data_IF_718863263571
#
_entry.id   IF_718863263571
#
_cell.length_a   1.000
_cell.length_b   1.000
_cell.length_c   1.000
_cell.angle_alpha   90.00
_cell.angle_beta   90.00
_cell.angle_gamma   90.00
#
_symmetry.space_group_name_H-M   'P 1'
#
loop_
_entity.id
_entity.type
_entity.pdbx_description
1 polymer ?
#
# COMPACT_ATOMS: atom_id res chain seq x y z
N UNK A 1 -13.36 -60.83 -6.69
CA UNK A 1 -12.12 -61.33 -6.11
C UNK A 1 -10.99 -60.35 -6.74
N UNK A 2 -10.95 -59.91 -4.88
CA UNK A 2 -10.23 -60.24 -3.46
C UNK A 2 -9.10 -60.07 -3.96
N UNK A 3 -7.73 -58.67 -3.46
CA UNK A 3 -6.77 -59.58 -2.61
C UNK A 3 -6.36 -57.77 -2.11
N UNK A 4 -6.41 -58.13 -0.63
CA UNK A 4 -5.95 -57.46 0.56
C UNK A 4 -4.54 -57.88 0.30
N UNK A 5 -3.65 -56.53 0.73
CA UNK A 5 -2.36 -57.09 1.46
C UNK A 5 -2.56 -56.02 2.46
N UNK A 6 -2.19 -55.73 3.91
CA UNK A 6 -2.03 -55.45 4.57
C UNK A 6 -0.62 -55.61 5.16
N UNK A 7 0.57 -54.56 5.15
CA UNK A 7 1.84 -55.23 5.78
C UNK A 7 2.11 -53.91 7.52
N UNK A 8 2.25 -54.06 8.45
CA UNK A 8 2.28 -53.14 9.25
C UNK A 8 3.53 -53.77 10.12
N UNK A 9 4.25 -52.88 11.01
CA UNK A 9 5.03 -52.99 12.41
C UNK A 9 6.13 -52.68 11.55
N UNK A 10 7.89 -51.75 12.63
CA UNK A 10 7.53 -52.09 13.89
C UNK A 10 7.98 -50.38 14.57
N UNK A 11 7.93 -49.99 15.73
CA UNK A 11 8.43 -49.43 16.59
C UNK A 11 10.08 -49.38 16.72
N UNK A 12 10.88 -48.23 17.01
CA UNK A 12 11.81 -47.90 18.16
C UNK A 12 11.85 -46.31 18.87
N UNK A 13 11.90 -46.94 20.10
CA UNK A 13 11.93 -46.05 21.20
C UNK A 13 13.45 -46.16 21.63
N UNK A 14 13.95 -44.83 21.87
CA UNK A 14 14.92 -44.35 22.10
C UNK A 14 15.06 -43.38 23.16
N UNK A 15 14.79 -43.93 24.75
CA UNK A 15 14.89 -43.33 25.93
C UNK A 15 16.20 -42.51 25.94
N UNK A 16 16.89 -40.96 25.86
CA UNK A 16 17.98 -40.93 26.33
C UNK A 16 17.92 -39.41 26.69
N UNK A 17 18.32 -39.75 28.11
CA UNK A 17 18.02 -38.33 29.16
C UNK A 17 19.72 -38.38 29.73
N UNK A 18 20.57 -37.37 29.00
CA UNK A 18 21.26 -36.55 29.17
C UNK A 18 21.34 -34.87 29.61
N UNK A 19 21.27 -35.06 31.03
CA UNK A 19 21.04 -33.02 31.08
C UNK A 19 22.41 -32.38 30.90
N UNK A 20 21.98 -31.78 30.48
CA UNK A 20 22.71 -30.20 29.97
C UNK A 20 22.39 -29.06 30.55
N UNK A 21 22.98 -28.42 31.02
CA UNK A 21 22.43 -26.97 31.84
C UNK A 21 23.09 -26.38 30.70
N UNK A 22 21.60 -26.17 30.21
CA UNK A 22 21.71 -24.79 28.67
C UNK A 22 21.69 -23.16 29.61
N UNK A 23 22.27 -22.86 29.93
CA UNK A 23 22.86 -21.56 30.27
C UNK A 23 21.61 -20.73 29.52
N UNK A 24 20.86 -19.85 30.13
CA UNK A 24 19.51 -18.99 29.34
C UNK A 24 20.36 -17.56 28.93
N UNK A 25 20.32 -18.34 27.19
CA UNK A 25 20.78 -16.68 26.35
C UNK A 25 19.90 -16.00 26.41
N UNK A 26 20.42 -14.77 27.46
CA UNK A 26 19.43 -13.59 27.30
C UNK A 26 18.73 -13.63 25.73
N UNK A 27 17.47 -13.65 25.73
CA UNK A 27 16.44 -12.89 24.71
C UNK A 27 17.18 -11.48 23.86
N UNK A 28 17.84 -11.44 22.88
CA UNK A 28 18.41 -10.78 22.03
C UNK A 28 17.12 -9.92 21.99
N UNK A 29 17.01 -8.36 22.34
CA UNK A 29 15.44 -7.95 21.73
C UNK A 29 16.02 -7.99 20.28
N UNK A 30 14.74 -8.66 19.77
CA UNK A 30 14.24 -9.04 18.34
C UNK A 30 14.58 -7.19 17.72
N UNK A 31 15.30 -7.12 16.72
CA UNK A 31 15.21 -5.56 16.50
C UNK A 31 14.36 -5.61 15.87
N UNK A 32 13.05 -5.09 15.41
CA UNK A 32 11.84 -4.69 15.01
C UNK A 32 12.28 -4.59 13.41
N UNK A 33 12.16 -5.67 12.46
CA UNK A 33 12.83 -4.76 11.25
C UNK A 33 12.39 -3.54 10.81
N UNK A 34 13.01 -2.63 10.95
CA UNK A 34 12.32 -1.18 10.33
C UNK A 34 11.45 -1.29 9.16
N UNK A 35 10.17 -1.42 9.04
CA UNK A 35 9.81 -1.54 8.24
C UNK A 35 9.45 -0.95 6.82
N UNK A 36 9.81 -1.98 5.73
CA UNK A 36 10.06 -1.22 4.48
C UNK A 36 8.69 -0.31 3.97
N UNK A 37 9.36 0.75 3.72
CA UNK A 37 8.24 1.75 3.22
C UNK A 37 7.13 0.89 1.72
N UNK A 38 6.67 0.73 1.51
CA UNK A 38 5.72 0.16 0.89
C UNK A 38 4.28 0.67 0.82
N UNK A 39 3.95 0.20 -0.39
CA UNK A 39 2.45 0.62 -0.29
C UNK A 39 1.98 -0.76 -1.62
N UNK A 40 0.65 -1.29 -1.01
CA UNK A 40 -0.14 -2.01 -1.79
C UNK A 40 -1.31 -1.41 -2.43
N UNK A 41 -1.58 -1.47 -3.62
CA UNK A 41 -2.40 -0.77 -4.58
C UNK A 41 -3.50 -2.07 -5.16
N UNK A 42 -4.79 -2.29 -4.64
CA UNK A 42 -5.88 -3.09 -4.97
C UNK A 42 -7.26 -2.22 -5.62
N UNK A 43 -7.04 -2.43 -7.05
CA UNK A 43 -8.30 -2.40 -7.94
C UNK A 43 -9.29 -3.31 -8.94
N UNK A 44 -10.00 -2.49 -8.75
CA UNK A 44 -11.54 -3.84 -9.72
C UNK A 44 -12.43 -2.81 -10.20
N UNK A 45 -13.34 -3.79 -11.39
CA UNK A 45 -14.26 -2.64 -11.88
C UNK A 45 -14.11 -2.68 -13.42
N UNK A 46 -14.06 -1.90 -13.92
CA UNK A 46 -13.55 -2.02 -15.59
C UNK A 46 -11.61 -2.39 -15.76
N UNK A 47 -10.94 -2.19 -14.42
CA UNK A 47 -9.79 -2.55 -14.74
C UNK A 47 -9.59 -3.38 -13.33
N UNK A 48 -8.73 -4.35 -13.48
CA UNK A 48 -8.27 -5.07 -12.44
C UNK A 48 -7.21 -5.02 -12.65
N UNK A 49 -6.41 -4.48 -11.05
CA UNK A 49 -4.83 -4.22 -10.62
C UNK A 49 -4.37 -4.39 -9.51
N UNK A 50 -3.15 -5.41 -9.06
CA UNK A 50 -2.97 -5.56 -8.12
C UNK A 50 -1.10 -5.12 -7.87
N UNK A 51 -0.61 -3.90 -7.50
CA UNK A 51 1.07 -4.30 -7.20
C UNK A 51 1.45 -3.64 -6.09
N UNK A 52 2.33 -4.35 -5.56
CA UNK A 52 3.01 -3.43 -4.82
C UNK A 52 4.17 -2.77 -5.40
N UNK A 53 4.29 -1.45 -4.41
CA UNK A 53 5.43 -0.51 -5.27
C UNK A 53 5.96 0.26 -3.48
N UNK A 54 7.08 0.77 -3.77
CA UNK A 54 7.99 1.31 -3.05
C UNK A 54 7.42 2.96 -2.64
N UNK A 55 7.30 2.72 -1.76
CA UNK A 55 7.00 4.85 -1.07
C UNK A 55 8.01 5.57 -0.99
N UNK A 56 7.53 6.54 -2.18
CA UNK A 56 8.73 7.26 -2.11
C UNK A 56 8.72 8.26 -1.17
N UNK A 57 7.95 9.11 -0.52
CA UNK A 57 7.35 10.18 0.48
C UNK A 57 6.74 9.98 1.24
N UNK A 58 6.11 10.20 2.33
CA UNK A 58 5.02 10.82 3.35
C UNK A 58 5.37 12.36 3.54
N UNK A 59 4.69 13.09 3.32
CA UNK A 59 4.90 14.46 3.52
C UNK A 59 3.80 15.44 4.22
N UNK A 60 3.88 16.35 5.02
CA UNK A 60 2.71 17.51 5.59
C UNK A 60 3.37 18.59 5.45
N UNK A 61 2.54 19.38 4.23
CA UNK A 61 2.81 20.26 3.94
C UNK A 61 2.19 21.54 4.73
N UNK A 62 2.82 22.87 4.76
CA UNK A 62 1.86 23.65 5.44
C UNK A 62 0.61 24.22 5.21
N UNK A 63 -0.54 24.48 6.01
CA UNK A 63 -1.57 25.16 6.10
C UNK A 63 -1.22 26.35 5.52
N UNK A 64 -2.64 26.99 4.09
CA UNK A 64 -2.07 28.19 3.23
C UNK A 64 -1.18 28.43 2.28
N UNK A 65 -0.45 27.52 2.08
CA UNK A 65 0.47 27.73 0.86
C UNK A 65 0.36 26.66 -0.11
N UNK A 66 -1.02 27.39 -0.97
CA UNK A 66 -1.45 26.34 -2.50
C UNK A 66 -0.85 25.64 -2.79
N UNK A 67 -1.50 24.21 -3.19
CA UNK A 67 -1.32 22.99 -3.81
C UNK A 67 -0.84 21.91 -3.11
N UNK A 68 -0.05 22.18 -1.68
CA UNK A 68 0.54 20.86 -0.81
C UNK A 68 -0.21 21.24 0.36
N UNK A 69 -1.44 21.62 0.40
CA UNK A 69 -1.64 21.84 2.18
C UNK A 69 -2.38 20.60 2.41
N UNK A 70 -1.84 20.23 3.84
CA UNK A 70 -2.43 18.84 4.25
C UNK A 70 -0.95 17.62 3.94
N UNK A 71 -1.84 16.35 4.18
CA UNK A 71 -0.56 15.59 3.71
C UNK A 71 -0.99 14.86 2.45
N UNK A 72 0.30 14.56 2.07
CA UNK A 72 0.54 13.64 1.04
C UNK A 72 1.62 12.49 1.04
N UNK A 73 1.02 10.89 0.90
CA UNK A 73 1.81 9.94 0.29
C UNK A 73 2.57 9.73 -1.19
N UNK A 74 3.59 9.86 -1.81
CA UNK A 74 4.01 9.46 -3.00
C UNK A 74 4.60 8.16 -3.28
N UNK A 75 4.45 7.86 -4.73
CA UNK A 75 4.93 5.99 -4.58
C UNK A 75 5.91 6.26 -5.74
N UNK A 76 6.72 5.33 -6.04
CA UNK A 76 8.27 5.73 -6.48
C UNK A 76 7.76 4.82 -8.04
N UNK A 77 8.08 5.04 -9.12
CA UNK A 77 7.76 4.92 -10.49
C UNK A 77 8.21 3.32 -10.53
N UNK A 78 7.54 2.57 -11.54
CA UNK A 78 8.28 1.08 -11.82
C UNK A 78 7.93 0.95 -13.34
N UNK A 79 8.06 -0.34 -13.56
CA UNK A 79 7.83 -0.75 -14.55
C UNK A 79 5.98 -1.79 -14.89
N UNK A 80 5.70 -0.95 -13.70
CA UNK A 80 3.86 -1.20 -13.58
C UNK A 80 3.04 0.09 -13.25
N UNK A 81 3.66 0.73 -12.87
CA UNK A 81 3.10 2.19 -12.21
C UNK A 81 4.00 2.94 -12.37
N UNK A 82 3.65 4.28 -13.32
CA UNK A 82 4.30 5.29 -13.88
C UNK A 82 4.86 6.48 -12.42
N UNK A 83 3.96 6.45 -11.46
CA UNK A 83 3.18 7.09 -10.22
C UNK A 83 2.17 7.21 -9.70
N UNK A 84 2.08 7.81 -8.72
CA UNK A 84 0.89 8.07 -7.74
C UNK A 84 1.11 8.93 -6.89
N UNK A 85 -0.25 9.17 -6.31
CA UNK A 85 0.11 9.96 -5.17
C UNK A 85 -1.73 9.69 -4.48
N UNK A 86 -1.62 9.84 -3.03
CA UNK A 86 -2.39 10.01 -2.49
C UNK A 86 -2.37 11.35 -1.74
N UNK A 87 -3.45 12.09 -1.82
CA UNK A 87 -3.76 13.94 -0.86
C UNK A 87 -4.89 13.84 0.11
N UNK A 88 -4.46 14.20 1.06
CA UNK A 88 -5.31 14.48 2.05
C UNK A 88 -5.20 15.92 2.95
N UNK A 89 -6.12 16.87 1.78
CA UNK A 89 -5.98 18.48 2.27
C UNK A 89 -6.49 19.00 3.67
N UNK A 90 -7.12 18.37 4.09
CA UNK A 90 -8.10 18.59 5.58
C UNK A 90 -6.81 17.69 6.41
N UNK A 91 -5.71 17.36 6.82
CA UNK A 91 -5.02 16.78 7.13
C UNK A 91 -4.65 17.17 8.75
N UNK A 92 -5.10 16.82 9.87
CA UNK A 92 -4.71 17.51 11.24
C UNK A 92 -4.09 17.02 11.85
N UNK A 93 -4.09 15.41 11.59
CA UNK A 93 -3.33 14.69 12.59
C UNK A 93 -3.51 13.07 12.46
N UNK A 94 -3.35 12.11 12.83
CA UNK A 94 -3.53 10.66 12.54
C UNK A 94 -5.08 10.87 12.92
N UNK A 95 -6.14 10.01 12.16
CA UNK A 95 -7.62 9.69 12.16
C UNK A 95 -8.03 9.23 11.12
N UNK A 96 -9.15 9.79 10.70
CA UNK A 96 -10.29 9.25 9.57
C UNK A 96 -10.17 10.70 8.46
N UNK A 97 -10.51 10.28 6.89
CA UNK A 97 -10.67 11.36 6.20
C UNK A 97 -11.50 11.09 5.10
N UNK A 98 -12.68 11.94 4.85
CA UNK A 98 -13.75 11.54 4.05
C UNK A 98 -13.52 12.49 2.78
N UNK A 99 -12.20 13.29 2.79
CA UNK A 99 -12.04 14.52 1.63
C UNK A 99 -10.44 14.01 1.65
N UNK A 100 -10.43 13.52 0.21
CA UNK A 100 -8.85 12.85 -0.49
C UNK A 100 -9.11 12.99 -1.72
N UNK A 101 -8.20 12.47 -2.68
CA UNK A 101 -7.74 12.38 -4.07
C UNK A 101 -6.43 11.20 -4.02
N UNK A 102 -7.11 9.88 -4.70
CA UNK A 102 -5.96 9.16 -5.16
C UNK A 102 -5.70 9.18 -6.79
N UNK A 103 -4.27 9.61 -7.10
CA UNK A 103 -3.58 9.57 -8.34
C UNK A 103 -3.10 8.69 -8.54
N UNK A 104 -3.06 7.96 -9.16
CA UNK A 104 -2.43 6.77 -10.40
C UNK A 104 -2.46 6.68 -11.81
N UNK A 105 -1.10 6.29 -11.94
CA UNK A 105 -0.94 6.41 -13.19
C UNK A 105 -0.16 4.73 -13.96
N UNK A 106 -0.88 3.91 -13.75
CA UNK A 106 -0.36 2.65 -14.45
C UNK A 106 0.16 2.75 -15.77
N UNK A 107 1.16 2.20 -15.75
CA UNK A 107 2.39 2.53 -17.27
C UNK A 107 1.80 1.55 -18.15
N UNK A 108 2.25 1.92 -19.22
CA UNK A 108 1.75 0.75 -20.74
C UNK A 108 2.95 -0.30 -20.47
N UNK A 109 1.70 -1.16 -20.94
CA UNK A 109 1.88 -3.10 -20.47
C UNK A 109 1.12 -4.16 -21.24
N UNK A 110 1.08 -5.01 -20.64
CA UNK A 110 0.32 -6.31 -20.91
C UNK A 110 -1.32 -6.15 -19.81
N UNK A 111 -2.30 -5.94 -20.82
CA UNK A 111 -3.37 -5.42 -20.39
C UNK A 111 -3.59 -3.94 -20.26
N UNK A 112 -3.01 -3.33 -20.14
CA UNK A 112 -2.82 -1.78 -20.61
C UNK A 112 -2.51 -1.14 -22.02
N UNK A 113 -2.16 -1.27 -22.98
CA UNK A 113 -1.91 -1.14 -24.36
C UNK A 113 -1.47 0.81 -24.15
N UNK A 114 -2.04 1.61 -23.87
CA UNK A 114 -1.76 2.70 -23.21
C UNK A 114 -1.33 3.52 -22.19
N UNK A 115 -1.39 2.70 -21.25
CA UNK A 115 -1.52 3.26 -20.13
C UNK A 115 -3.01 3.28 -19.37
N UNK A 116 -2.90 3.88 -18.26
CA UNK A 116 -4.13 4.20 -17.43
C UNK A 116 -3.85 4.97 -16.13
N UNK A 117 -4.81 5.87 -16.73
CA UNK A 117 -5.25 6.97 -15.03
C UNK A 117 -6.57 6.80 -14.74
N UNK A 118 -6.88 7.86 -13.76
CA UNK A 118 -7.60 8.10 -12.79
C UNK A 118 -8.41 9.15 -12.63
N UNK A 119 -9.53 9.41 -13.34
CA UNK A 119 -10.31 10.59 -13.01
C UNK A 119 -11.73 10.52 -11.99
N UNK A 120 -11.51 11.97 -11.44
CA UNK A 120 -12.56 11.89 -10.40
C UNK A 120 -13.86 12.32 -11.70
N UNK A 121 -15.22 11.69 -10.90
CA UNK A 121 -16.18 12.17 -11.53
C UNK A 121 -17.19 12.36 -10.29
N UNK A 122 -19.00 13.23 -10.86
CA UNK A 122 -19.10 13.54 -9.62
C UNK A 122 -19.43 12.91 -8.55
N UNK A 123 -19.54 11.61 -8.61
CA UNK A 123 -19.95 10.32 -7.73
C UNK A 123 -18.62 9.61 -6.93
N UNK A 124 -17.31 10.01 -7.44
CA UNK A 124 -16.15 9.67 -6.77
C UNK A 124 -15.97 10.56 -5.19
N UNK A 125 -15.80 8.92 -4.75
CA UNK A 125 -15.82 9.22 -2.94
C UNK A 125 -14.24 8.65 -2.80
N UNK A 126 -13.49 9.16 -1.88
CA UNK A 126 -12.10 8.62 -1.11
C UNK A 126 -12.21 9.11 0.42
N UNK A 127 -12.32 7.96 1.11
CA UNK A 127 -12.29 8.05 2.60
C UNK A 127 -10.65 7.28 2.89
N UNK A 128 -10.01 7.55 4.03
CA UNK A 128 -8.66 7.45 4.11
C UNK A 128 -8.41 7.79 5.32
N UNK A 129 -7.57 6.42 5.98
CA UNK A 129 -7.10 6.32 7.68
C UNK A 129 -5.54 6.33 7.86
N UNK A 130 -5.49 7.58 8.08
CA UNK A 130 -3.52 7.89 8.62
C UNK A 130 -3.78 7.71 10.30
N UNK A 131 -2.41 7.11 10.54
CA UNK A 131 -2.02 6.45 11.73
C UNK A 131 -0.68 6.11 11.53
N UNK A 132 -0.22 5.53 12.77
CA UNK A 132 1.20 6.10 13.79
C UNK A 132 1.84 6.73 13.06
N UNK A 133 1.55 8.13 13.57
CA UNK A 133 2.25 9.48 13.60
C UNK A 133 2.35 10.18 12.07
N UNK A 134 1.51 9.39 10.92
CA UNK A 134 1.84 9.69 9.19
C UNK A 134 2.29 8.78 8.84
N UNK A 135 2.62 7.70 9.24
CA UNK A 135 3.93 6.78 8.92
C UNK A 135 2.80 5.68 8.48
N UNK A 136 1.45 5.46 8.60
CA UNK A 136 0.64 4.10 7.61
C UNK A 136 -0.69 5.18 7.14
N UNK A 137 -1.35 4.38 6.09
CA UNK A 137 -2.55 4.52 6.01
C UNK A 137 -3.37 3.88 5.26
N UNK A 138 -4.25 3.86 5.13
CA UNK A 138 -4.85 3.27 4.06
C UNK A 138 -6.15 4.39 3.42
N UNK A 139 -6.20 4.26 1.95
CA UNK A 139 -7.31 5.20 1.48
C UNK A 139 -8.26 4.08 0.61
N UNK A 140 -9.08 4.24 0.72
CA UNK A 140 -10.35 3.68 -0.02
C UNK A 140 -11.33 4.41 -0.50
N UNK A 141 -10.91 4.19 -1.96
CA UNK A 141 -11.75 5.19 -3.41
C UNK A 141 -12.82 4.30 -4.17
N UNK A 142 -13.98 5.17 -4.76
CA UNK A 142 -15.08 4.57 -5.53
C UNK A 142 -15.37 5.15 -6.48
N UNK A 143 -16.22 4.68 -7.53
CA UNK A 143 -16.22 5.69 -8.68
C UNK A 143 -15.25 6.33 -9.31
N UNK A 144 -13.92 5.98 -9.28
CA UNK A 144 -13.14 6.39 -10.35
C UNK A 144 -13.20 6.13 -11.63
N UNK A 145 -13.37 6.88 -12.98
CA UNK A 145 -12.94 6.63 -13.97
C UNK A 145 -11.66 6.57 -14.94
N UNK A 146 -11.66 5.22 -15.32
CA UNK A 146 -10.30 5.26 -15.89
C UNK A 146 -10.37 6.09 -17.70
N UNK A 147 -8.91 6.13 -17.62
CA UNK A 147 -8.50 7.24 -18.60
C UNK A 147 -7.44 6.87 -19.32
N UNK A 148 -7.36 6.48 -20.84
CA UNK A 148 -6.28 5.77 -21.34
C UNK A 148 -6.67 6.58 -23.02
N UNK A 149 -5.59 5.84 -23.97
CA UNK A 149 -5.38 6.14 -25.16
C UNK A 149 -3.84 7.14 -24.60
N UNK A 150 -3.53 7.63 -26.54
CA UNK A 150 -2.01 8.19 -26.44
C UNK A 150 -2.45 9.63 -25.77
N UNK A 151 -3.63 10.56 -25.59
CA UNK A 151 -4.03 11.73 -24.66
C UNK A 151 -4.61 11.62 -23.31
N UNK A 152 -4.64 10.85 -23.23
CA UNK A 152 -6.17 10.30 -22.36
C UNK A 152 -7.33 10.59 -22.44
N UNK A 153 -7.66 10.51 -23.99
CA UNK A 153 -8.53 10.96 -24.74
C UNK A 153 -9.83 9.75 -25.04
N UNK A 154 -9.77 8.67 -24.44
CA UNK A 154 -10.47 7.56 -24.20
C UNK A 154 -10.95 7.56 -22.34
N UNK A 155 -11.92 7.38 -22.74
CA UNK A 155 -12.60 7.24 -21.06
C UNK A 155 -13.20 5.71 -21.39
N UNK A 156 -12.62 5.32 -20.20
CA UNK A 156 -13.18 3.70 -20.11
C UNK A 156 -14.20 3.92 -19.31
N UNK A 157 -14.64 2.59 -18.36
CA UNK A 157 -15.72 2.30 -16.82
C UNK A 157 -14.87 2.57 -15.44
N UNK A 158 -16.21 2.61 -14.91
CA UNK A 158 -15.64 2.57 -13.62
C UNK A 158 -14.53 2.11 -12.91
N UNK A 159 -13.89 2.60 -11.53
CA UNK A 159 -12.90 1.38 -10.88
C UNK A 159 -13.20 2.23 -9.57
N UNK A 160 -13.02 0.82 -8.63
CA UNK A 160 -12.85 1.26 -7.19
C UNK A 160 -11.67 0.49 -6.61
N UNK A 161 -10.78 0.80 -5.31
CA UNK A 161 -9.80 -0.04 -5.05
C UNK A 161 -9.54 0.43 -3.60
N UNK A 162 -8.25 -0.33 -2.90
CA UNK A 162 -7.74 0.73 -1.77
C UNK A 162 -6.27 0.56 -1.92
N UNK A 163 -5.50 1.95 -1.40
CA UNK A 163 -3.98 1.89 -1.34
C UNK A 163 -3.79 1.56 0.02
N UNK A 164 -3.53 1.01 0.57
CA UNK A 164 -2.40 0.69 1.62
C UNK A 164 -0.77 1.08 2.09
N UNK A 165 -0.24 1.96 2.62
CA UNK A 165 0.82 1.95 2.42
C UNK A 165 1.69 2.23 4.01
N UNK A 166 2.79 2.31 4.12
CA UNK A 166 3.62 2.76 4.92
C UNK A 166 4.90 3.48 4.67
N UNK A 167 5.46 4.30 5.65
CA UNK A 167 6.68 5.07 5.73
C UNK A 167 7.97 4.91 6.70
N UNK A 168 9.22 5.04 6.48
CA UNK A 168 10.21 5.18 7.25
C UNK A 168 10.03 6.30 8.15
N UNK A 169 9.61 7.37 7.78
CA UNK A 169 9.49 9.04 7.88
C UNK A 169 8.49 9.55 7.49
N UNK A 170 7.67 10.47 8.25
CA UNK A 170 7.16 12.07 7.69
C UNK A 170 7.95 12.80 7.48
N UNK A 171 7.67 13.31 6.60
CA UNK A 171 8.87 14.94 6.05
C UNK A 171 8.15 15.90 6.87
N UNK A 172 8.41 17.21 7.00
CA UNK A 172 7.37 18.47 7.50
C UNK A 172 7.71 19.58 6.52
N UNK A 173 7.00 20.52 6.10
CA UNK A 173 7.35 21.73 5.74
C UNK A 173 8.17 21.97 7.00
N UNK A 174 9.70 22.53 6.27
CA UNK A 174 10.19 23.55 7.39
C UNK A 174 9.43 24.66 7.60
N UNK A 175 9.35 25.19 8.74
CA UNK A 175 9.02 26.70 9.43
C UNK A 175 9.56 28.01 8.37
N UNK A 176 8.51 29.04 7.97
CA UNK A 176 9.48 29.63 7.81
C UNK A 176 10.16 30.36 8.74
N UNK A 177 11.59 30.56 8.48
CA UNK A 177 12.39 31.55 9.60
C UNK A 177 12.22 32.83 9.43
N UNK A 178 11.81 33.28 10.41
CA UNK A 178 11.23 34.96 10.67
C UNK A 178 12.40 35.88 10.99
#
# INVERSE_FOLDING_TARGET
MTHRVLLALVLAVAVGTAGCSARSRGSSPSQTATPVPQAHIEMSGEINFLHDMDVKRCYVGKPGTKLLNGYSVSFAGDAQVEGGEVLVPGFTGDGAYDSAMVILNIAQGPGFPHGTTLEEVPQTTVAVTISNAGRAGVARFTNYRSIYGKKGDVRGGLVSGTVTWSCAEVEHAAAPQG
#
